data_IF_070409623706
#
_entry.id   IF_070409623706
#
_cell.length_a   1.000
_cell.length_b   1.000
_cell.length_c   1.000
_cell.angle_alpha   90.00
_cell.angle_beta   90.00
_cell.angle_gamma   90.00
#
_symmetry.space_group_name_H-M   'P 1'
#
loop_
_entity.id
_entity.type
_entity.pdbx_description
1 polymer ?
#
# COMPACT_ATOMS: atom_id res chain seq x y z
N UNK A 1 -5.82 -14.11 -11.71
CA UNK A 1 -5.89 -12.82 -10.85
C UNK A 1 -4.95 -11.67 -11.01
N UNK A 2 -6.11 -10.76 -11.50
CA UNK A 2 -5.53 -9.76 -12.31
C UNK A 2 -6.54 -8.42 -11.61
N UNK A 3 -6.88 -8.27 -10.63
CA UNK A 3 -7.82 -7.40 -10.61
C UNK A 3 -7.27 -6.64 -9.23
N UNK A 4 -6.70 -6.87 -8.36
CA UNK A 4 -5.83 -6.08 -7.56
C UNK A 4 -4.50 -5.13 -8.46
N UNK A 5 -4.39 -4.71 -8.92
CA UNK A 5 -3.08 -3.89 -9.89
C UNK A 5 -4.23 -2.49 -9.61
N UNK A 6 -3.11 -1.04 -9.21
CA UNK A 6 -3.42 0.07 -9.19
C UNK A 6 -3.57 0.52 -10.92
N UNK A 7 -4.70 1.57 -11.03
CA UNK A 7 -4.66 2.19 -12.58
C UNK A 7 -3.59 3.10 -12.75
N UNK A 8 -2.72 3.96 -11.78
CA UNK A 8 -1.68 4.58 -11.71
C UNK A 8 -0.83 3.47 -10.86
N UNK A 9 0.61 3.53 -10.66
CA UNK A 9 0.94 3.38 -10.02
C UNK A 9 1.77 4.37 -9.12
N UNK A 10 2.24 3.87 -7.85
CA UNK A 10 2.68 4.76 -7.13
C UNK A 10 4.06 4.88 -6.74
N UNK A 11 4.64 5.59 -6.50
CA UNK A 11 6.45 5.97 -6.28
C UNK A 11 6.58 6.44 -4.81
N UNK A 12 7.01 5.40 -4.08
CA UNK A 12 7.54 6.12 -2.62
C UNK A 12 8.52 5.68 -2.37
N UNK A 13 9.38 6.67 -1.33
CA UNK A 13 10.44 6.31 -1.25
C UNK A 13 10.61 5.84 0.85
N UNK A 14 9.64 4.87 0.86
CA UNK A 14 10.72 4.52 2.14
C UNK A 14 11.61 4.31 3.11
N UNK A 15 12.55 5.12 3.71
CA UNK A 15 13.47 5.70 4.28
C UNK A 15 14.24 6.42 3.59
N UNK A 16 15.78 5.96 3.78
CA UNK A 16 17.10 6.66 2.88
C UNK A 16 16.19 7.38 1.64
N UNK A 17 16.86 8.42 1.41
CA UNK A 17 16.46 8.94 -0.27
C UNK A 17 16.90 7.97 -1.44
N UNK A 18 17.50 7.28 -1.34
CA UNK A 18 18.07 6.54 -3.03
C UNK A 18 17.05 4.94 -3.05
N UNK A 19 16.24 4.90 -2.44
CA UNK A 19 15.19 3.92 -2.77
C UNK A 19 14.11 4.18 -3.05
N UNK A 20 13.53 4.38 -4.18
CA UNK A 20 12.70 4.52 -4.88
C UNK A 20 12.02 3.39 -4.97
N UNK A 21 10.66 2.83 -4.19
CA UNK A 21 9.66 1.98 -4.68
C UNK A 21 8.75 1.77 -5.17
N UNK A 22 8.36 1.30 -6.55
CA UNK A 22 7.23 1.52 -7.29
C UNK A 22 6.02 0.41 -6.66
N UNK A 23 5.36 0.98 -6.50
CA UNK A 23 4.01 0.41 -6.44
C UNK A 23 2.63 0.09 -7.37
N UNK A 24 2.70 -1.05 -7.53
CA UNK A 24 2.09 -1.23 -8.83
C UNK A 24 0.42 -2.15 -8.51
N UNK A 25 0.30 -2.47 -7.05
CA UNK A 25 -0.63 -3.79 -6.75
C UNK A 25 -0.92 -3.15 -5.10
N UNK A 26 -1.83 -3.60 -4.56
CA UNK A 26 -2.48 -3.67 -3.19
C UNK A 26 -1.48 -4.41 -2.71
N UNK A 27 -0.97 -5.76 -2.85
CA UNK A 27 0.24 -6.73 -2.80
C UNK A 27 1.55 -5.81 -2.51
N UNK A 28 1.77 -5.19 -3.26
CA UNK A 28 3.08 -4.20 -3.17
C UNK A 28 2.84 -3.19 -2.08
N UNK A 29 2.05 -2.50 -2.10
CA UNK A 29 1.24 -1.70 -0.95
C UNK A 29 1.66 -2.00 0.45
N UNK A 30 0.64 -3.41 0.76
CA UNK A 30 0.72 -4.32 1.68
C UNK A 30 2.25 -4.30 2.15
N UNK A 31 3.27 -5.03 1.40
CA UNK A 31 4.63 -5.19 1.37
C UNK A 31 5.48 -3.97 2.09
N UNK A 32 5.29 -2.82 1.70
CA UNK A 32 5.87 -1.47 1.98
C UNK A 32 5.53 -1.33 3.57
N UNK A 33 3.94 -1.62 3.59
CA UNK A 33 3.12 -1.11 4.83
C UNK A 33 3.98 -2.15 6.23
N UNK A 34 3.97 -3.36 5.69
CA UNK A 34 4.77 -4.17 6.43
C UNK A 34 6.27 -4.26 6.84
N UNK A 35 6.75 -4.56 5.80
CA UNK A 35 8.33 -4.09 6.08
C UNK A 35 8.92 -3.10 6.10
N UNK A 36 8.99 -2.31 5.47
CA UNK A 36 10.00 -1.14 4.51
C UNK A 36 9.38 0.14 5.56
N UNK A 37 8.34 0.26 5.94
CA UNK A 37 7.37 1.58 6.90
C UNK A 37 8.32 1.82 7.73
N UNK A 38 9.44 2.86 7.63
CA UNK A 38 10.46 3.45 8.88
C UNK A 38 10.02 4.00 9.51
N UNK A 39 8.87 4.22 10.03
CA UNK A 39 8.10 4.84 11.18
C UNK A 39 7.31 3.49 11.97
N UNK A 40 7.35 4.05 13.19
CA UNK A 40 6.42 3.40 14.40
C UNK A 40 5.36 3.04 14.12
N UNK A 41 4.64 2.14 14.39
CA UNK A 41 2.53 1.96 14.42
C UNK A 41 1.84 3.26 14.64
N UNK A 42 1.88 3.84 13.01
CA UNK A 42 0.87 4.91 13.19
C UNK A 42 -0.39 4.31 13.44
N UNK A 43 -1.52 5.10 13.35
CA UNK A 43 -3.21 4.78 13.29
C UNK A 43 -2.92 5.28 11.63
N UNK A 44 -2.50 5.65 10.74
CA UNK A 44 -2.55 5.93 9.72
C UNK A 44 -1.85 4.79 9.03
N UNK A 45 -0.69 4.09 9.16
CA UNK A 45 -0.19 3.19 9.08
C UNK A 45 -0.86 1.93 8.89
N UNK A 46 -1.72 2.20 10.17
CA UNK A 46 -3.00 0.61 10.64
C UNK A 46 -4.27 0.84 9.74
N UNK A 47 -4.63 2.26 9.33
CA UNK A 47 -5.57 2.43 8.97
C UNK A 47 -5.37 1.62 6.99
N UNK A 48 -3.99 1.93 6.63
CA UNK A 48 -3.62 1.87 5.22
C UNK A 48 -3.40 -0.06 5.37
N UNK A 49 -3.28 -0.73 5.98
CA UNK A 49 -3.13 -2.02 6.05
C UNK A 49 -4.12 -2.86 6.11
N UNK A 50 -5.34 -2.30 7.16
CA UNK A 50 -6.51 -2.31 7.06
C UNK A 50 -7.20 -2.24 5.94
N UNK A 51 -7.40 -1.30 4.85
CA UNK A 51 -7.67 -1.15 3.56
C UNK A 51 -7.05 -1.96 2.64
N UNK A 52 -5.69 -2.44 2.81
CA UNK A 52 -5.17 -3.39 1.58
C UNK A 52 -5.36 -4.67 2.13
N UNK A 53 -6.24 -5.19 3.26
CA UNK A 53 -6.75 -6.33 3.71
C UNK A 53 -8.37 -6.14 2.94
N UNK A 54 -9.14 -5.16 3.03
CA UNK A 54 -10.30 -4.94 2.66
C UNK A 54 -10.28 -5.40 0.98
N UNK A 55 -9.45 -4.98 0.45
CA UNK A 55 -9.28 -5.00 -0.79
C UNK A 55 -8.56 -6.69 -1.41
N UNK A 56 -8.42 -7.23 -0.27
CA UNK A 56 -7.79 -8.40 -0.66
C UNK A 56 -8.44 -9.63 -0.06
N UNK A 57 -9.75 -9.48 0.55
CA UNK A 57 -10.78 -9.62 0.74
C UNK A 57 -11.76 -9.55 -0.15
N UNK A 58 -11.66 -8.15 -0.93
CA UNK A 58 -12.73 -8.49 -2.27
C UNK A 58 -13.78 -7.37 -1.78
N UNK A 59 -13.81 -7.28 -0.43
CA UNK A 59 -14.77 -6.34 -0.03
C UNK A 59 -14.77 -5.29 -0.60
N UNK A 60 -13.63 -4.31 -1.00
CA UNK A 60 -13.59 -3.33 -0.93
C UNK A 60 -13.03 -2.73 -2.70
N UNK A 61 -12.81 -1.47 -3.63
CA UNK A 61 -12.18 -1.62 -4.83
C UNK A 61 -11.01 -1.07 -4.55
N UNK A 62 -9.91 -1.66 -5.08
CA UNK A 62 -8.07 -1.30 -5.33
C UNK A 62 -8.09 0.25 -5.35
N UNK A 63 -9.06 1.07 -5.47
CA UNK A 63 -8.93 2.78 -5.66
C UNK A 63 -9.01 3.29 -3.82
N UNK A 64 -9.64 2.26 -3.07
CA UNK A 64 -9.86 2.42 -1.41
C UNK A 64 -8.19 2.29 -0.87
N UNK A 65 -7.65 0.93 -1.23
CA UNK A 65 -6.50 0.93 -0.89
C UNK A 65 -5.07 1.61 -0.91
N UNK A 66 -5.60 2.42 -2.41
CA UNK A 66 -4.69 3.71 -2.88
C UNK A 66 -4.32 4.78 -2.27
N UNK A 67 -5.81 5.07 -1.82
CA UNK A 67 -6.18 6.13 -1.02
C UNK A 67 -5.93 6.13 0.09
N UNK A 68 -5.98 5.09 0.66
CA UNK A 68 -5.60 5.27 2.11
C UNK A 68 -3.67 4.58 2.39
N UNK A 69 -3.30 4.65 1.13
CA UNK A 69 -1.40 4.52 1.40
C UNK A 69 -0.48 5.80 1.30
N UNK A 70 -1.48 6.76 0.16
CA UNK A 70 -0.75 7.88 0.08
C UNK A 70 -1.36 8.99 0.97
#
# INVERSE_FOLDING_TARGET
MRTRRFRKPIVVQPGRIDRDRVVLSVSDAAEVLLKDWPTPASKTRLAAIAACLAVIRGEKPPRVARQAFI
#
